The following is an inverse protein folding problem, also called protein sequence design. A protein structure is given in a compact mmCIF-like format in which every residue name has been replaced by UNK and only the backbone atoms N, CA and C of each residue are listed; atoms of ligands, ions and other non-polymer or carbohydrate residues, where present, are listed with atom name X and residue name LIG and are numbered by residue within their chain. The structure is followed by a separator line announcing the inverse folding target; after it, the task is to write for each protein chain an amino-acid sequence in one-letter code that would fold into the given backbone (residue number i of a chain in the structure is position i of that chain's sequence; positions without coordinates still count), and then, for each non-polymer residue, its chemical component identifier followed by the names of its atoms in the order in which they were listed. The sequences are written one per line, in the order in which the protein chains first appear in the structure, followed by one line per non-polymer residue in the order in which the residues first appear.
data_IF_427610865831
#
_entry.id   IF_427610865831
#
_cell.length_a   1.000
_cell.length_b   1.000
_cell.length_c   1.000
_cell.angle_alpha   90.00
_cell.angle_beta   90.00
_cell.angle_gamma   90.00
#
_symmetry.space_group_name_H-M   'P 1'
#
loop_
_entity.id
_entity.type
_entity.pdbx_description
1 polymer ?
#
# COMPACT_ATOMS: atom_id res chain seq x y z
N UNK A 1 0.94 51.98 -26.66
CA UNK A 1 1.35 51.87 -25.07
C UNK A 1 0.18 50.57 -25.13
N UNK A 2 0.87 49.00 -25.25
CA UNK A 2 0.58 47.64 -25.88
C UNK A 2 0.85 46.90 -24.35
N UNK A 3 0.11 46.76 -23.54
CA UNK A 3 0.15 45.49 -22.35
C UNK A 3 0.38 44.01 -22.60
N UNK A 4 1.36 43.28 -22.64
CA UNK A 4 1.42 42.10 -22.88
C UNK A 4 0.71 41.40 -21.67
N UNK A 5 -0.24 40.60 -21.67
CA UNK A 5 -1.09 39.78 -20.39
C UNK A 5 -0.15 38.84 -19.62
N UNK A 6 0.71 38.49 -19.30
CA UNK A 6 1.72 36.92 -19.36
C UNK A 6 0.41 36.04 -18.52
N UNK A 7 0.23 34.88 -18.83
CA UNK A 7 -0.61 33.81 -18.27
C UNK A 7 0.28 32.91 -17.71
N UNK A 8 0.43 33.07 -16.45
CA UNK A 8 0.78 31.77 -15.21
C UNK A 8 0.66 30.45 -15.89
N UNK A 9 1.78 29.77 -16.15
CA UNK A 9 1.59 28.41 -16.19
C UNK A 9 1.24 27.77 -15.23
N UNK A 10 0.65 26.78 -15.01
CA UNK A 10 0.08 25.36 -14.33
C UNK A 10 1.48 24.85 -14.06
N UNK A 11 1.23 24.24 -12.66
CA UNK A 11 2.54 24.01 -12.54
C UNK A 11 2.70 22.24 -12.70
N UNK A 12 3.20 21.66 -13.63
CA UNK A 12 3.31 19.96 -13.93
C UNK A 12 3.44 18.84 -12.96
N UNK A 13 2.03 18.00 -13.11
CA UNK A 13 2.64 16.99 -12.44
C UNK A 13 3.95 16.13 -13.03
N UNK A 14 4.34 15.56 -11.49
CA UNK A 14 5.71 14.69 -11.35
C UNK A 14 5.38 13.69 -12.71
N UNK A 15 6.40 13.49 -13.56
CA UNK A 15 6.25 12.88 -14.51
C UNK A 15 6.93 10.84 -14.09
N UNK A 16 5.65 10.83 -14.41
CA UNK A 16 5.84 8.90 -14.24
C UNK A 16 6.69 8.71 -15.42
N UNK A 17 7.66 7.17 -15.15
CA UNK A 17 8.60 6.85 -16.22
C UNK A 17 7.45 6.49 -17.30
N UNK A 18 7.66 7.00 -18.36
CA UNK A 18 7.34 7.22 -19.98
C UNK A 18 6.74 5.56 -20.19
N UNK A 19 5.39 5.21 -20.30
CA UNK A 19 4.83 4.22 -20.97
C UNK A 19 3.38 3.05 -20.41
N UNK A 20 3.59 3.08 -18.81
CA UNK A 20 2.33 2.52 -18.09
C UNK A 20 1.25 3.40 -17.70
N UNK A 21 0.50 3.01 -17.81
CA UNK A 21 -1.09 4.21 -17.20
C UNK A 21 -1.04 3.34 -15.99
N UNK A 22 -1.00 4.57 -14.60
CA UNK A 22 -1.33 4.79 -13.51
C UNK A 22 -2.86 3.83 -12.89
N UNK A 23 -2.87 2.92 -12.41
CA UNK A 23 -4.33 1.99 -12.43
C UNK A 23 -4.59 2.93 -10.77
N UNK A 24 -3.77 3.79 -9.64
CA UNK A 24 -4.36 4.28 -8.75
C UNK A 24 -3.42 5.70 -8.82
N UNK A 25 -4.19 6.79 -8.41
CA UNK A 25 -3.63 7.65 -8.12
C UNK A 25 -4.24 8.72 -7.00
N UNK A 26 -3.29 9.59 -6.58
CA UNK A 26 -3.69 10.03 -5.22
C UNK A 26 -3.10 11.68 -5.96
N UNK A 27 -4.10 12.58 -5.83
CA UNK A 27 -3.48 13.95 -6.20
C UNK A 27 -3.87 14.77 -4.28
N UNK A 28 -2.73 15.15 -4.10
CA UNK A 28 -2.75 16.23 -3.08
C UNK A 28 -3.86 15.78 -2.34
N UNK A 29 -3.88 14.67 -1.32
CA UNK A 29 -4.82 14.36 -0.46
C UNK A 29 -4.92 15.16 0.82
N UNK A 30 -5.68 15.73 1.74
CA UNK A 30 -5.73 16.37 3.05
C UNK A 30 -6.55 14.82 3.34
N UNK A 31 -6.01 14.89 4.82
CA UNK A 31 -6.98 13.72 5.48
C UNK A 31 -7.72 14.17 6.87
N UNK A 32 -8.51 14.96 7.58
CA UNK A 32 -8.80 15.31 8.85
C UNK A 32 -9.51 14.24 9.03
N UNK A 33 -9.11 13.52 10.88
CA UNK A 33 -9.97 12.70 11.73
C UNK A 33 -10.46 13.76 12.59
N UNK A 34 -12.08 14.01 13.26
CA UNK A 34 -12.75 14.35 14.08
C UNK A 34 -12.71 15.96 13.22
N UNK A 35 -13.03 16.83 12.31
CA UNK A 35 -12.72 17.73 12.20
C UNK A 35 -11.53 18.70 12.67
N UNK A 36 -11.07 18.21 13.36
CA UNK A 36 -9.41 19.01 13.61
C UNK A 36 -8.26 18.12 13.54
N UNK A 37 -7.70 16.93 13.25
CA UNK A 37 -6.54 16.14 13.61
C UNK A 37 -6.38 15.53 11.62
N UNK A 38 -5.80 16.55 11.55
CA UNK A 38 -5.07 16.87 10.40
C UNK A 38 -3.84 15.81 10.06
N UNK A 39 -3.95 14.93 9.45
CA UNK A 39 -3.06 13.14 9.12
C UNK A 39 -2.44 13.51 7.99
N UNK A 40 -3.26 13.35 6.80
CA UNK A 40 -2.16 13.63 5.52
C UNK A 40 -2.56 15.07 4.96
N UNK A 41 -1.16 15.44 4.33
CA UNK A 41 -1.43 17.10 4.03
C UNK A 41 -0.71 17.42 2.61
N UNK A 42 -1.59 16.91 1.61
CA UNK A 42 -1.08 16.98 0.54
C UNK A 42 -0.44 16.03 0.10
N UNK A 43 -0.88 14.62 0.46
CA UNK A 43 -0.05 13.47 -0.39
C UNK A 43 -0.80 13.50 -1.68
N UNK A 44 0.42 13.29 -2.51
CA UNK A 44 0.60 12.73 -3.73
C UNK A 44 1.18 11.58 -3.85
N UNK A 45 0.82 10.29 -4.61
CA UNK A 45 1.42 9.03 -5.15
C UNK A 45 0.49 8.42 -6.33
N UNK A 46 1.68 7.79 -7.01
CA UNK A 46 0.61 7.00 -7.90
C UNK A 46 0.94 5.56 -7.73
N UNK A 47 0.49 4.40 -8.50
CA UNK A 47 0.68 2.90 -8.59
C UNK A 47 0.47 2.65 -9.93
N UNK A 48 1.62 2.42 -11.02
CA UNK A 48 1.47 1.79 -12.27
C UNK A 48 0.96 0.58 -12.28
N UNK A 49 0.00 0.05 -13.52
CA UNK A 49 -0.70 -1.00 -13.29
C UNK A 49 0.04 -2.09 -13.07
N UNK A 50 0.19 -3.38 -12.60
CA UNK A 50 1.25 -4.57 -12.84
C UNK A 50 2.02 -4.23 -12.01
N UNK A 51 2.42 -3.20 -11.27
CA UNK A 51 3.74 -3.41 -10.53
C UNK A 51 3.57 -3.24 -9.03
N UNK A 52 4.54 -3.09 -8.32
CA UNK A 52 4.71 -3.46 -6.61
C UNK A 52 5.32 -2.23 -6.29
N UNK A 53 4.53 -1.56 -5.29
CA UNK A 53 4.93 -0.18 -4.84
C UNK A 53 4.75 0.17 -3.59
N UNK A 54 5.72 -0.10 -2.88
CA UNK A 54 5.99 0.48 -1.38
C UNK A 54 5.68 1.82 -0.80
N UNK A 55 4.99 1.64 0.22
CA UNK A 55 4.80 3.05 0.67
C UNK A 55 5.71 3.03 2.05
N UNK A 56 6.47 3.62 2.93
CA UNK A 56 7.67 3.08 3.67
C UNK A 56 7.62 4.43 4.59
N UNK A 57 7.83 4.27 5.81
CA UNK A 57 7.53 5.05 6.81
C UNK A 57 7.47 4.87 8.21
N UNK A 58 7.63 5.54 9.34
CA UNK A 58 7.66 5.21 10.61
C UNK A 58 6.27 5.04 11.26
N UNK A 59 6.04 4.26 12.10
CA UNK A 59 4.81 4.76 13.00
C UNK A 59 4.33 5.97 13.32
N UNK A 60 2.82 6.31 13.12
CA UNK A 60 2.25 7.50 13.31
C UNK A 60 2.67 8.31 11.97
N UNK A 61 3.32 7.99 10.57
CA UNK A 61 3.64 8.46 9.35
C UNK A 61 2.26 9.35 8.62
N UNK A 62 1.32 8.24 8.78
CA UNK A 62 0.02 8.57 8.24
C UNK A 62 -0.64 6.89 7.44
N UNK A 63 0.43 6.04 7.24
CA UNK A 63 0.51 5.06 5.94
C UNK A 63 -0.83 4.49 5.89
N UNK A 64 -1.16 3.96 6.90
CA UNK A 64 -2.85 3.17 7.55
C UNK A 64 -3.70 4.27 7.10
N UNK A 65 -3.37 5.39 7.48
CA UNK A 65 -4.69 6.41 7.04
C UNK A 65 -4.86 6.93 5.39
N UNK A 66 -3.36 6.58 4.91
CA UNK A 66 -3.48 6.56 3.10
C UNK A 66 -4.43 5.30 2.41
N UNK A 67 -3.95 4.14 2.88
CA UNK A 67 -4.73 3.05 2.87
C UNK A 67 -6.51 3.01 3.39
N UNK A 68 -6.65 3.68 4.15
CA UNK A 68 -8.15 4.27 4.45
C UNK A 68 -8.66 4.84 3.64
N UNK A 69 -7.99 5.93 3.00
CA UNK A 69 -8.25 6.57 1.92
C UNK A 69 -8.96 6.38 0.95
N UNK A 70 -7.93 5.14 0.61
CA UNK A 70 -7.93 4.37 -0.82
C UNK A 70 -8.82 3.42 -0.61
N UNK A 71 -9.12 3.54 0.15
CA UNK A 71 -9.99 1.90 1.03
C UNK A 71 -11.38 2.62 0.71
N UNK A 72 -11.71 3.35 0.86
CA UNK A 72 -13.41 4.44 1.70
C UNK A 72 -13.27 3.87 3.42
N UNK A 73 -12.11 3.50 4.32
CA UNK A 73 -12.52 3.47 5.52
C UNK A 73 -12.61 4.08 6.14
N UNK A 74 -12.63 5.79 5.69
CA UNK A 74 -11.92 6.46 6.79
C UNK A 74 -13.14 7.11 7.62
N UNK A 75 -14.64 6.70 6.85
CA UNK A 75 -15.60 7.54 7.73
C UNK A 75 -15.77 6.50 8.87
N UNK A 76 -15.20 5.45 9.10
CA UNK A 76 -15.64 4.08 9.83
C UNK A 76 -14.64 4.81 11.55
N UNK A 77 -14.15 5.82 10.94
CA UNK A 77 -13.28 6.05 12.62
C UNK A 77 -13.47 7.36 12.27
N UNK A 78 -14.38 8.08 11.82
CA UNK A 78 -14.68 9.69 11.65
C UNK A 78 -13.70 10.52 11.13
N UNK A 79 -13.14 10.09 10.43
CA UNK A 79 -11.90 10.84 9.02
C UNK A 79 -12.82 10.75 7.77
N UNK A 80 -12.23 12.10 6.94
CA UNK A 80 -12.60 12.33 5.70
C UNK A 80 -11.42 13.05 5.11
N UNK A 81 -11.50 12.87 3.28
CA UNK A 81 -10.50 13.10 2.55
C UNK A 81 -11.29 14.35 2.37
N UNK A 82 -10.77 15.87 2.90
CA UNK A 82 -11.29 17.07 2.53
C UNK A 82 -10.53 17.98 1.61
N UNK A 83 -9.40 17.79 0.93
CA UNK A 83 -8.89 17.98 -0.20
C UNK A 83 -8.82 17.13 -1.12
N UNK A 84 -8.15 17.24 -2.34
CA UNK A 84 -7.23 16.30 -3.28
C UNK A 84 -8.27 15.27 -3.94
N UNK A 85 -7.86 14.31 -4.35
CA UNK A 85 -9.05 13.10 -4.88
C UNK A 85 -8.00 11.72 -4.93
N UNK A 86 -8.99 10.93 -5.31
CA UNK A 86 -8.51 9.87 -5.36
C UNK A 86 -9.04 8.61 -6.68
N UNK A 87 -7.90 8.71 -7.81
CA UNK A 87 -8.41 8.17 -8.92
C UNK A 87 -7.87 6.42 -9.27
N UNK A 88 -8.73 6.04 -9.38
CA UNK A 88 -8.98 4.45 -9.58
C UNK A 88 -8.87 3.92 -11.10
N UNK A 89 -8.27 3.47 -11.73
CA UNK A 89 -8.38 3.45 -13.39
C UNK A 89 -9.27 4.68 -14.21
N UNK A 90 -8.78 5.71 -14.02
CA UNK A 90 -9.25 7.07 -14.76
C UNK A 90 -10.61 7.14 -13.81
N UNK A 91 -11.43 6.62 -12.73
CA UNK A 91 -12.58 7.16 -12.31
C UNK A 91 -11.83 7.61 -11.14
N UNK A 92 -12.60 9.15 -10.51
CA UNK A 92 -12.48 9.28 -9.29
C UNK A 92 -13.73 8.52 -8.15
N UNK A 93 -12.53 8.13 -7.48
CA UNK A 93 -13.58 6.74 -6.28
C UNK A 93 -13.54 7.71 -4.89
N UNK A 94 -13.37 9.18 -5.10
CA UNK A 94 -12.97 9.99 -3.46
C UNK A 94 -14.22 9.56 -2.58
N UNK A 95 -15.18 10.29 -3.14
CA UNK A 95 -16.50 9.54 -2.28
C UNK A 95 -17.29 8.52 -2.22
N UNK A 96 -16.78 7.22 -3.60
CA UNK A 96 -17.38 5.67 -2.93
C UNK A 96 -16.86 5.45 -1.39
N UNK A 97 -18.34 4.52 -1.13
CA UNK A 97 -17.98 4.14 -0.30
C UNK A 97 -17.20 3.21 -0.25
N UNK A 98 -16.48 1.98 1.00
CA UNK A 98 -16.24 0.59 0.77
C UNK A 98 -16.67 -0.21 0.48
N UNK A 99 -17.79 -0.37 0.36
CA UNK A 99 -18.17 -1.81 -1.31
C UNK A 99 -18.30 -1.52 -2.52
N UNK A 100 -18.36 -0.08 -2.73
CA UNK A 100 -18.43 0.11 -4.07
C UNK A 100 -16.95 0.08 -4.80
N UNK A 101 -15.97 0.35 -3.66
CA UNK A 101 -14.65 0.37 -4.48
C UNK A 101 -13.76 -1.11 -4.70
N UNK A 102 -14.23 -2.17 -3.47
CA UNK A 102 -14.17 -3.38 -3.67
C UNK A 102 -14.75 -4.09 -5.20
N UNK A 103 -16.44 -3.64 -5.65
CA UNK A 103 -17.05 -4.09 -7.14
C UNK A 103 -15.53 -3.24 -7.72
N UNK A 104 -14.73 -2.39 -7.94
CA UNK A 104 -14.11 -1.83 -9.09
C UNK A 104 -12.76 -2.79 -9.16
N UNK A 105 -12.54 -3.92 -7.66
CA UNK A 105 -11.52 -4.45 -7.87
C UNK A 105 -10.27 -3.80 -7.14
N UNK A 106 -10.67 -3.70 -5.62
CA UNK A 106 -9.37 -3.22 -4.75
C UNK A 106 -9.98 -3.74 -3.99
N UNK A 107 -8.77 -4.25 -2.88
CA UNK A 107 -8.77 -5.26 -1.90
C UNK A 107 -7.95 -5.26 -0.89
N UNK A 108 -8.06 -4.96 0.19
CA UNK A 108 -6.96 -4.43 1.34
C UNK A 108 -7.27 -5.71 2.64
N UNK A 109 -6.30 -5.87 2.52
CA UNK A 109 -5.34 -6.81 3.91
C UNK A 109 -4.42 -6.23 5.20
N UNK A 110 -5.52 -5.42 5.94
CA UNK A 110 -5.41 -5.13 7.30
C UNK A 110 -4.30 -5.49 7.75
N UNK A 111 -3.65 -4.78 8.96
CA UNK A 111 -2.72 -4.89 10.00
C UNK A 111 -3.80 -5.42 11.10
N UNK A 112 -2.63 -6.91 11.85
CA UNK A 112 -3.74 -7.84 12.34
C UNK A 112 -4.42 -9.48 11.73
N UNK A 113 -4.32 -9.56 10.76
CA UNK A 113 -4.19 -10.43 9.88
C UNK A 113 -6.12 -10.38 9.93
N UNK A 114 -6.95 -10.16 10.81
CA UNK A 114 -8.37 -10.11 10.85
C UNK A 114 -8.87 -11.38 10.18
N UNK A 115 -8.58 -12.67 10.40
CA UNK A 115 -9.15 -13.62 9.58
C UNK A 115 -10.39 -14.07 10.39
N UNK A 116 -11.09 -14.34 10.02
CA UNK A 116 -12.77 -15.24 10.97
C UNK A 116 -12.20 -16.60 11.91
N UNK A 117 -12.07 -16.04 12.86
CA UNK A 117 -10.99 -17.13 13.77
C UNK A 117 -11.87 -18.40 14.06
N UNK A 118 -13.52 -18.38 13.77
CA UNK A 118 -13.78 -19.43 13.65
C UNK A 118 -14.46 -20.81 13.01
N UNK A 119 -13.78 -20.14 11.57
CA UNK A 119 -13.81 -20.38 9.87
C UNK A 119 -12.66 -21.40 9.67
N UNK A 120 -13.30 -22.32 9.37
CA UNK A 120 -11.67 -23.30 8.54
C UNK A 120 -11.38 -22.36 7.41
N UNK A 121 -10.09 -22.92 7.43
CA UNK A 121 -8.81 -22.02 6.29
C UNK A 121 -10.38 -22.12 4.39
N UNK A 122 -10.40 -23.18 4.12
CA UNK A 122 -11.20 -23.20 3.31
C UNK A 122 -12.82 -21.86 3.25
N UNK A 123 -13.47 -22.04 4.37
CA UNK A 123 -13.93 -21.27 4.36
C UNK A 123 -14.15 -19.88 4.26
N UNK A 124 -12.67 -19.64 4.95
CA UNK A 124 -12.20 -18.19 4.91
C UNK A 124 -11.88 -17.71 3.78
N UNK A 125 -11.45 -18.46 3.00
CA UNK A 125 -11.16 -18.20 1.24
C UNK A 125 -12.48 -18.12 0.66
N UNK A 126 -13.35 -19.59 0.67
CA UNK A 126 -14.63 -19.12 0.19
C UNK A 126 -15.60 -17.51 0.75
N UNK A 127 -15.26 -17.13 1.67
CA UNK A 127 -15.65 -15.66 2.45
C UNK A 127 -15.07 -14.39 1.32
N UNK A 128 -13.81 -14.63 1.00
CA UNK A 128 -13.14 -13.82 0.16
C UNK A 128 -13.52 -13.21 -0.95
N UNK A 129 -14.41 -14.23 -2.36
CA UNK A 129 -15.14 -14.11 -2.92
C UNK A 129 -16.75 -13.44 -3.23
N UNK A 130 -17.17 -13.11 -1.75
CA UNK A 130 -18.50 -13.18 -1.98
C UNK A 130 -19.14 -11.66 -2.35
N UNK A 131 -18.04 -11.00 -2.92
CA UNK A 131 -18.39 -9.80 -3.61
C UNK A 131 -18.94 -9.87 -5.38
N UNK A 132 -18.18 -11.33 -5.30
CA UNK A 132 -18.38 -11.72 -7.07
C UNK A 132 -19.35 -12.65 -7.26
N UNK A 133 -20.26 -13.10 -5.87
CA UNK A 133 -21.58 -13.69 -6.15
C UNK A 133 -20.77 -15.45 -5.84
N UNK A 134 -19.67 -15.53 -5.39
CA UNK A 134 -19.23 -16.60 -5.18
C UNK A 134 -17.97 -16.98 -5.85
N UNK A 135 -16.75 -17.49 -5.23
CA UNK A 135 -15.86 -18.26 -6.10
C UNK A 135 -16.02 -19.80 -6.80
N UNK A 136 -14.86 -19.99 -7.33
CA UNK A 136 -14.77 -21.34 -8.38
C UNK A 136 -14.04 -22.23 -7.52
N UNK A 137 -14.04 -23.37 -8.06
CA UNK A 137 -12.77 -24.36 -7.49
C UNK A 137 -11.25 -23.83 -8.19
N UNK A 138 -11.32 -22.85 -9.91
CA UNK A 138 -9.94 -22.38 -10.01
C UNK A 138 -9.69 -21.50 -9.29
N UNK A 139 -9.97 -20.43 -8.71
CA UNK A 139 -10.02 -19.60 -7.95
C UNK A 139 -9.23 -20.03 -6.47
N UNK A 140 -9.66 -21.37 -6.10
CA UNK A 140 -8.99 -21.59 -4.65
C UNK A 140 -7.43 -22.72 -5.52
N UNK A 141 -7.86 -22.94 -6.40
CA UNK A 141 -6.69 -23.89 -6.94
C UNK A 141 -5.38 -22.79 -7.69
N UNK A 142 -5.87 -21.81 -7.51
CA UNK A 142 -4.45 -20.30 -8.33
C UNK A 142 -4.09 -19.61 -6.84
N UNK A 143 -5.12 -19.70 -5.43
CA UNK A 143 -4.69 -19.57 -4.40
C UNK A 143 -3.50 -20.46 -3.36
N UNK A 144 -3.84 -22.09 -3.66
CA UNK A 144 -3.30 -23.23 -3.22
C UNK A 144 -1.94 -23.28 -3.79
N UNK A 145 -1.89 -22.47 -5.53
CA UNK A 145 -0.62 -22.82 -6.31
C UNK A 145 0.27 -21.84 -5.32
N UNK A 146 -0.02 -20.25 -5.36
CA UNK A 146 0.55 -18.87 -4.78
C UNK A 146 1.10 -19.91 -3.39
N UNK A 147 0.15 -20.47 -2.75
CA UNK A 147 0.14 -20.50 -0.92
C UNK A 147 -0.18 -21.99 -0.85
N UNK A 148 0.63 -22.78 -1.08
CA UNK A 148 0.87 -24.04 -1.11
C UNK A 148 0.62 -24.96 0.50
N UNK A 149 1.23 -24.33 1.86
CA UNK A 149 0.52 -24.68 3.05
C UNK A 149 -0.65 -24.36 3.44
N UNK A 150 -1.81 -23.49 2.52
CA UNK A 150 -3.27 -23.25 2.79
C UNK A 150 -3.71 -24.48 2.49
N UNK A 151 -3.03 -24.84 1.20
CA UNK A 151 -3.89 -26.65 0.66
C UNK A 151 -3.72 -27.74 1.98
N UNK A 152 -2.73 -27.59 2.50
CA UNK A 152 -2.12 -28.63 3.56
C UNK A 152 -3.25 -28.53 5.00
N UNK A 153 -4.06 -27.35 4.80
CA UNK A 153 -4.60 -26.85 6.01
C UNK A 153 -6.22 -26.51 6.11
N UNK A 154 -6.76 -26.69 4.98
CA UNK A 154 -8.16 -26.51 4.74
C UNK A 154 -9.11 -26.59 5.54
N UNK A 155 -9.46 -27.67 6.11
CA UNK A 155 -10.29 -27.77 7.47
C UNK A 155 -9.90 -27.31 8.50
N UNK A 156 -8.61 -27.19 8.71
CA UNK A 156 -8.17 -26.13 10.22
C UNK A 156 -9.29 -24.94 10.35
N UNK A 157 -9.11 -25.08 11.34
CA UNK A 157 -10.00 -23.67 12.13
C UNK A 157 -9.00 -22.30 11.87
N UNK A 158 -9.36 -21.32 11.60
CA UNK A 158 -8.04 -20.21 11.24
C UNK A 158 -7.80 -19.50 12.38
N UNK A 159 -8.57 -19.90 13.75
CA UNK A 159 -7.78 -19.21 15.11
C UNK A 159 -6.81 -20.31 15.57
N UNK A 160 -6.55 -21.28 15.01
CA UNK A 160 -5.55 -21.84 15.83
C UNK A 160 -3.99 -22.15 14.52
N UNK A 161 -4.30 -21.41 13.70
CA UNK A 161 -3.22 -21.14 12.67
C UNK A 161 -2.06 -20.25 13.46
N UNK A 162 -0.72 -20.66 13.08
CA UNK A 162 0.22 -19.62 13.84
C UNK A 162 0.23 -18.29 12.36
N UNK A 163 0.51 -17.46 13.62
CA UNK A 163 0.82 -16.02 13.08
C UNK A 163 1.05 -15.76 11.46
N UNK A 164 1.75 -16.06 10.75
CA UNK A 164 2.45 -16.25 9.74
C UNK A 164 1.44 -17.07 8.59
N UNK A 165 0.52 -18.56 9.61
CA UNK A 165 -0.47 -18.72 8.45
C UNK A 165 -1.27 -18.32 8.38
N UNK A 166 -1.87 -17.37 9.75
CA UNK A 166 -3.21 -16.26 9.26
C UNK A 166 -2.85 -15.32 8.53
N UNK A 167 -1.60 -14.88 8.47
CA UNK A 167 -1.02 -13.79 7.65
C UNK A 167 -0.98 -14.19 6.13
N UNK A 168 -0.69 -15.61 5.73
CA UNK A 168 -1.00 -16.31 4.17
C UNK A 168 -2.51 -16.38 3.68
N UNK A 169 -3.20 -16.45 5.15
CA UNK A 169 -4.80 -16.98 4.62
C UNK A 169 -5.80 -15.45 4.63
N UNK A 170 -5.19 -14.58 5.40
CA UNK A 170 -5.36 -13.34 4.91
C UNK A 170 -5.25 -12.60 3.39
N UNK A 171 -4.08 -12.45 3.20
CA UNK A 171 -3.76 -12.74 1.73
C UNK A 171 -4.59 -13.66 0.73
N UNK A 172 -4.28 -14.95 0.92
CA UNK A 172 -5.12 -15.89 0.13
C UNK A 172 -6.82 -15.39 -0.19
N UNK A 173 -7.23 -15.00 0.88
CA UNK A 173 -8.92 -14.62 1.42
C UNK A 173 -8.70 -12.93 0.21
N UNK A 174 -8.04 -12.44 0.65
CA UNK A 174 -7.80 -10.79 -0.40
C UNK A 174 -8.10 -11.27 -1.90
N UNK A 175 -7.22 -12.29 -2.47
CA UNK A 175 -6.85 -12.32 -3.54
C UNK A 175 -8.22 -12.95 -4.09
N UNK A 176 -8.77 -14.25 -3.03
CA UNK A 176 -9.93 -14.66 -3.80
C UNK A 176 -11.33 -13.77 -4.41
N UNK A 177 -11.27 -12.29 -4.04
CA UNK A 177 -11.88 -11.46 -4.55
C UNK A 177 -11.77 -10.51 -6.47
N UNK A 178 -10.41 -11.51 -6.65
CA UNK A 178 -9.71 -11.26 -8.19
C UNK A 178 -9.13 -9.85 -8.30
N UNK A 179 -8.66 -9.40 -7.06
CA UNK A 179 -8.70 -7.80 -7.06
C UNK A 179 -7.54 -7.22 -8.36
N UNK A 180 -8.06 -6.20 -9.00
CA UNK A 180 -7.33 -5.78 -9.75
C UNK A 180 -5.88 -4.85 -8.99
N UNK A 181 -6.00 -4.19 -7.55
CA UNK A 181 -5.25 -3.64 -6.84
C UNK A 181 -5.20 -4.31 -5.58
N UNK A 182 -3.88 -5.05 -4.86
CA UNK A 182 -3.90 -5.62 -3.74
C UNK A 182 -2.90 -4.28 -2.48
N UNK A 183 -3.93 -4.29 -1.54
CA UNK A 183 -3.52 -3.19 -0.68
C UNK A 183 -2.96 -3.72 0.54
N UNK A 184 -1.60 -4.19 1.23
CA UNK A 184 -1.23 -4.86 1.96
C UNK A 184 -0.47 -4.12 3.01
N UNK A 185 -1.49 -3.82 4.30
CA UNK A 185 -0.71 -3.13 5.78
C UNK A 185 -0.05 -3.77 6.83
N UNK A 186 1.19 -3.82 6.46
CA UNK A 186 2.10 -4.12 7.18
C UNK A 186 2.31 -5.40 7.67
N UNK A 187 2.03 -6.15 6.30
CA UNK A 187 2.27 -7.50 6.54
C UNK A 187 3.35 -8.45 6.94
N UNK A 188 4.32 -7.71 7.52
CA UNK A 188 5.68 -8.61 8.19
C UNK A 188 5.49 -8.24 9.62
N UNK A 189 4.55 -7.42 9.96
CA UNK A 189 4.71 -6.90 11.47
C UNK A 189 4.25 -8.44 12.75
N UNK A 190 5.12 -8.65 13.53
CA UNK A 190 4.72 -9.28 14.51
C UNK A 190 5.38 -10.86 14.14
N UNK A 191 6.14 -11.10 12.46
CA UNK A 191 6.25 -12.15 12.29
C UNK A 191 8.04 -12.32 12.41
N UNK A 192 8.28 -14.00 12.70
CA UNK A 192 9.68 -14.41 12.40
C UNK A 192 10.38 -13.59 11.26
N UNK A 193 11.86 -13.69 11.62
CA UNK A 193 12.40 -13.34 9.90
C UNK A 193 12.51 -14.25 8.76
N UNK A 194 12.12 -15.75 8.98
CA UNK A 194 11.84 -16.42 8.22
C UNK A 194 10.39 -16.17 7.14
N UNK A 195 9.83 -15.98 8.02
CA UNK A 195 8.13 -15.99 7.59
C UNK A 195 8.03 -14.27 6.64
N UNK A 196 8.67 -13.52 7.90
CA UNK A 196 8.97 -12.37 6.58
C UNK A 196 9.17 -12.98 4.90
N UNK A 197 10.38 -13.18 5.07
CA UNK A 197 11.15 -13.80 3.71
C UNK A 197 10.07 -14.05 2.29
N UNK A 198 9.48 -14.99 3.13
CA UNK A 198 8.38 -15.83 2.91
C UNK A 198 7.03 -15.12 2.61
N UNK A 199 6.95 -14.14 3.23
CA UNK A 199 5.38 -13.06 2.79
C UNK A 199 5.99 -12.02 1.79
N UNK A 200 6.74 -11.69 1.98
CA UNK A 200 7.68 -10.97 0.80
C UNK A 200 7.64 -11.97 -0.87
N UNK A 201 8.44 -13.04 -0.83
CA UNK A 201 8.35 -13.82 -1.63
C UNK A 201 6.74 -14.71 -2.31
N UNK A 202 5.52 -14.76 -1.13
CA UNK A 202 4.55 -14.74 -2.06
C UNK A 202 3.78 -13.26 -2.46
N UNK A 203 4.40 -12.19 -2.21
CA UNK A 203 4.08 -11.21 -2.65
C UNK A 203 4.57 -10.66 -4.19
N UNK A 204 5.55 -11.35 -4.07
CA UNK A 204 6.25 -11.03 -5.46
C UNK A 204 5.92 -12.07 -6.72
N UNK A 205 5.77 -13.35 -6.33
CA UNK A 205 4.99 -14.23 -7.21
C UNK A 205 3.37 -14.09 -7.55
N UNK A 206 2.57 -13.34 -6.60
CA UNK A 206 1.56 -12.98 -6.96
C UNK A 206 1.60 -11.88 -8.08
N UNK A 207 2.77 -11.06 -7.93
CA UNK A 207 2.68 -9.87 -9.05
C UNK A 207 3.46 -10.70 -9.62
N UNK A 208 4.33 -11.14 -10.40
CA UNK A 208 4.91 -12.10 -10.97
C UNK A 208 3.95 -12.86 -12.33
N UNK A 209 3.09 -13.70 -11.47
CA UNK A 209 2.56 -14.91 -12.24
C UNK A 209 1.00 -14.42 -12.44
N UNK A 210 0.62 -13.76 -11.47
CA UNK A 210 -1.00 -13.05 -11.70
C UNK A 210 -0.68 -11.52 -12.91
N UNK A 211 0.33 -11.04 -12.80
CA UNK A 211 0.16 -9.25 -13.17
C UNK A 211 -0.19 -8.51 -12.15
N UNK A 212 -0.72 -8.52 -11.28
CA UNK A 212 -1.73 -8.01 -10.18
C UNK A 212 -0.80 -7.10 -9.63
N UNK A 213 -1.72 -5.44 -9.21
CA UNK A 213 -0.88 -4.41 -8.94
C UNK A 213 -0.95 -4.86 -7.51
N UNK A 214 0.16 -4.36 -6.74
CA UNK A 214 0.33 -4.15 -5.20
C UNK A 214 1.01 -3.16 -4.66
N UNK A 215 0.14 -2.37 -3.56
CA UNK A 215 0.36 -1.52 -3.14
C UNK A 215 0.67 -2.12 -1.62
N UNK A 216 2.00 -2.30 -0.99
CA UNK A 216 2.62 -2.68 0.16
C UNK A 216 2.81 -1.59 1.17
N UNK A 217 2.65 -1.58 2.31
CA UNK A 217 2.42 -0.39 3.22
C UNK A 217 3.43 -1.38 4.39
N UNK A 218 5.16 -0.53 4.44
CA UNK A 218 5.78 -1.15 5.49
C UNK A 218 6.50 -0.25 6.21
N UNK A 219 7.09 -1.01 7.70
CA UNK A 219 8.27 -0.07 8.20
C UNK A 219 9.15 -0.51 8.18
N UNK A 220 9.47 -2.07 7.27
CA UNK A 220 10.61 -2.94 7.09
C UNK A 220 10.87 -2.58 5.62
N UNK A 221 11.47 -1.44 5.43
CA UNK A 221 11.55 -0.89 4.02
C UNK A 221 12.76 -1.80 3.34
N UNK A 222 13.63 -2.65 4.23
CA UNK A 222 14.17 -3.22 3.61
C UNK A 222 13.62 -4.41 2.58
N UNK A 223 13.21 -5.12 3.64
CA UNK A 223 11.90 -5.74 2.64
C UNK A 223 11.54 -5.74 1.82
N UNK A 224 10.49 -4.60 2.13
CA UNK A 224 9.49 -3.90 1.00
C UNK A 224 10.28 -3.42 -0.40
N UNK A 225 11.45 -3.10 -0.04
CA UNK A 225 12.46 -2.69 -1.30
C UNK A 225 12.87 -3.49 -1.92
N UNK A 226 13.19 -4.82 -1.26
CA UNK A 226 13.67 -6.17 -2.05
C UNK A 226 12.85 -6.50 -3.57
N UNK A 227 11.26 -5.76 -3.23
CA UNK A 227 10.32 -7.22 -4.14
C UNK A 227 9.64 -5.80 -4.64
N UNK A 228 9.60 -4.44 -4.63
CA UNK A 228 8.80 -3.22 -5.07
C UNK A 228 9.49 -2.80 -6.21
N UNK A 229 9.21 -2.23 -7.04
CA UNK A 229 9.53 -1.77 -8.56
C UNK A 229 10.20 -0.01 -8.42
N UNK A 230 9.14 0.54 -7.50
CA UNK A 230 8.69 1.86 -6.96
C UNK A 230 8.91 2.02 -5.34
N UNK A 231 8.89 3.10 -4.84
CA UNK A 231 8.84 3.12 -3.56
C UNK A 231 8.85 4.41 -2.97
N UNK A 232 7.47 4.76 -2.17
CA UNK A 232 7.71 6.44 -1.76
C UNK A 232 7.68 6.35 -0.45
N UNK A 233 8.60 7.30 0.55
CA UNK A 233 9.27 7.61 2.27
C UNK A 233 7.98 8.70 2.59
N UNK A 234 7.28 8.26 3.35
CA UNK A 234 6.23 9.26 3.82
C UNK A 234 6.26 10.02 5.55
N UNK A 235 6.62 10.91 5.68
CA UNK A 235 6.80 11.18 7.17
C UNK A 235 5.94 12.48 7.36
N UNK A 236 5.06 12.27 8.87
CA UNK A 236 4.31 13.12 9.51
C UNK A 236 2.96 13.85 8.24
N UNK A 237 2.38 12.70 7.33
CA UNK A 237 1.69 13.26 5.97
C UNK A 237 1.80 13.65 5.09
N UNK A 238 3.23 13.42 4.65
CA UNK A 238 3.81 13.81 3.56
C UNK A 238 4.87 13.02 2.75
N UNK A 239 4.76 12.88 1.34
CA UNK A 239 5.98 12.16 0.24
C UNK A 239 7.50 13.31 0.81
N UNK A 240 8.42 12.44 1.45
CA UNK A 240 9.61 13.37 1.43
C UNK A 240 10.36 12.41 0.71
N UNK A 241 10.32 11.79 0.15
CA UNK A 241 10.97 11.17 -0.91
C UNK A 241 10.59 9.96 -1.82
N UNK A 242 10.78 9.61 -3.13
CA UNK A 242 10.33 8.65 -3.60
C UNK A 242 11.68 8.51 -4.74
N UNK A 243 11.28 7.44 -5.55
CA UNK A 243 12.03 6.77 -6.77
C UNK A 243 11.90 5.73 -6.96
N UNK A 244 12.53 5.12 -7.88
CA UNK A 244 12.66 3.24 -8.04
C UNK A 244 13.26 2.78 -6.33
N UNK A 245 12.81 1.54 -5.97
CA UNK A 245 13.31 0.87 -4.99
C UNK A 245 15.09 0.41 -5.61
N UNK A 246 15.68 0.84 -6.29
CA UNK A 246 16.75 0.25 -6.66
C UNK A 246 17.43 1.93 -6.07
N UNK A 247 16.96 2.96 -6.70
CA UNK A 247 17.64 3.93 -6.15
C UNK A 247 17.18 4.47 -4.67
N UNK A 248 16.46 4.00 -4.05
CA UNK A 248 15.86 4.41 -2.66
C UNK A 248 16.66 3.16 -1.44
N UNK A 249 16.97 1.95 -2.07
CA UNK A 249 17.99 1.27 -1.69
C UNK A 249 19.28 2.03 -1.41
N UNK A 250 19.43 2.21 -2.57
CA UNK A 250 21.44 3.08 -2.88
C UNK A 250 21.61 4.55 -1.45
N UNK A 251 20.41 4.99 -1.45
CA UNK A 251 20.13 6.28 -1.04
C UNK A 251 20.93 6.39 0.60
N UNK A 252 21.97 7.57 1.17
CA UNK A 252 22.83 6.52 1.90
C UNK A 252 21.49 7.70 2.90
N UNK A 253 20.69 8.24 3.54
CA UNK A 253 19.97 8.60 3.89
C UNK A 253 18.80 7.74 4.13
N UNK A 254 18.28 6.58 3.30
CA UNK A 254 17.74 5.57 3.61
C UNK A 254 18.20 4.87 3.89
N UNK A 255 19.27 3.79 3.95
CA UNK A 255 20.26 3.54 4.11
C UNK A 255 20.52 3.49 5.63
N UNK A 256 20.73 4.70 6.13
CA UNK A 256 21.07 5.26 7.40
C UNK A 256 19.63 5.46 8.38
N UNK A 257 18.66 5.90 7.94
CA UNK A 257 17.18 5.96 8.82
C UNK A 257 16.29 4.81 8.93
N UNK A 258 16.08 3.92 7.63
CA UNK A 258 15.44 3.09 7.37
C UNK A 258 15.73 1.66 7.43
N UNK A 259 17.10 1.44 7.10
CA UNK A 259 17.73 0.25 6.80
C UNK A 259 18.70 -0.16 8.04
N UNK A 260 18.79 0.90 9.11
CA UNK A 260 19.37 0.33 9.96
C UNK A 260 20.98 0.24 9.93
N UNK A 261 21.68 0.81 8.82
CA UNK A 261 23.12 0.49 8.09
C UNK A 261 24.09 1.62 9.01
N UNK A 262 23.09 2.64 10.13
CA UNK A 262 23.61 4.04 10.37
C UNK A 262 24.86 3.51 11.23
N UNK A 263 25.95 4.14 12.05
CA UNK A 263 26.53 4.07 13.11
C UNK A 263 26.06 4.26 14.42
N UNK A 264 24.83 5.19 14.11
CA UNK A 264 24.60 5.61 15.68
C UNK A 264 22.87 5.14 15.98
N UNK A 265 23.14 4.93 17.21
CA UNK A 265 21.67 4.34 17.90
C UNK A 265 20.54 5.06 18.06
N UNK A 266 20.37 6.62 17.65
CA UNK A 266 19.64 7.52 17.89
C UNK A 266 18.81 7.65 16.55
N UNK A 267 17.58 7.34 16.64
CA UNK A 267 16.32 7.66 15.14
C UNK A 267 16.54 9.40 14.80
N UNK A 268 17.66 9.78 13.70
CA UNK A 268 16.98 11.02 13.37
C UNK A 268 15.93 11.27 12.67
N UNK A 269 15.19 12.29 12.35
CA UNK A 269 13.96 12.42 11.50
C UNK A 269 14.80 12.73 10.30
N UNK A 270 14.71 12.58 9.22
CA UNK A 270 15.11 13.57 7.60
C UNK A 270 14.98 14.63 7.88
N UNK A 271 14.40 15.31 8.84
CA UNK A 271 13.87 16.94 9.06
C UNK A 271 15.07 17.03 9.71
N UNK A 272 15.97 16.23 10.57
CA UNK A 272 17.31 17.09 11.51
C UNK A 272 18.49 17.04 10.31
N UNK A 273 18.35 16.70 8.99
CA UNK A 273 19.30 16.49 8.19
C UNK A 273 19.26 17.54 7.36
N UNK A 274 20.20 18.64 7.60
CA UNK A 274 21.02 19.93 7.01
C UNK A 274 21.37 19.58 5.69
N UNK A 275 21.64 18.71 5.00
CA UNK A 275 22.07 18.88 3.75
C UNK A 275 20.78 18.47 2.57
N UNK A 276 19.90 18.45 2.99
CA UNK A 276 18.88 18.18 1.65
C UNK A 276 18.74 19.93 1.08
N UNK A 277 19.08 19.80 -0.11
CA UNK A 277 19.77 21.18 -1.36
C UNK A 277 17.93 20.93 -1.48
N UNK A 278 17.23 21.63 -0.94
CA UNK A 278 15.79 21.87 -1.16
C UNK A 278 16.16 22.93 -2.78
N UNK A 279 15.85 22.48 -3.62
CA UNK A 279 15.67 22.94 -5.20
C UNK A 279 14.38 23.77 -4.76
N UNK A 280 15.15 24.98 -4.85
CA UNK A 280 13.87 26.35 -4.59
C UNK A 280 13.53 25.97 -5.78
N UNK A 281 12.58 25.71 -6.03
CA UNK A 281 11.50 26.50 -6.68
C UNK A 281 11.04 27.83 -6.74
N UNK A 282 11.67 28.79 -7.79
CA UNK A 282 11.12 30.01 -7.26
C UNK A 282 9.79 30.67 -8.57
N UNK A 283 8.91 31.05 -7.64
CA UNK A 283 7.91 31.75 -8.20
C UNK A 283 7.50 31.33 -9.86
#
# INVERSE_FOLDING_TARGET
MTGTTTTAGVAGTPATPQGQADLLTLNNIEVIYDEVILVLRGLSLSVPEGKIVALLGSNGAGKSTTLKAISGLLPTEHGEVTDGSVIFDGQDITHLDAAARVKLGLSLCMEGRHVFEHLTVAENLTAGAYFRGGGDARDLETVYHLLPKLKDMTARIAGYLSGGEQQMLAIGRALMAKPRLLMLDEPSLGLAPLLVKDIFGFIKAINDELGLTVLVIEQNARRALEVADHGYIMEQGRIVLEGSAAELRDNPDVKEFYLGLGDSGSRKSFRDVKHYKRRKRWL
#
